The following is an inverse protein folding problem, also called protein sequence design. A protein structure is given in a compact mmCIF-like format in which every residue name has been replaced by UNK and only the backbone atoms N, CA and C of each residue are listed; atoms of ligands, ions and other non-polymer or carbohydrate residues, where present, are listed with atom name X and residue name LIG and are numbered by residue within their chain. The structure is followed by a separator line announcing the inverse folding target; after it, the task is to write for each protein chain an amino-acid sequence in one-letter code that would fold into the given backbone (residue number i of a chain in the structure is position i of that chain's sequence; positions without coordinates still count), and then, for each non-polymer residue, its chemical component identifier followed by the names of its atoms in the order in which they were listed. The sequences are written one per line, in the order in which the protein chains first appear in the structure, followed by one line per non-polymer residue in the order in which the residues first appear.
data_IF_978126150207
#
_entry.id   IF_978126150207
#
_cell.length_a   1.000
_cell.length_b   1.000
_cell.length_c   1.000
_cell.angle_alpha   90.00
_cell.angle_beta   90.00
_cell.angle_gamma   90.00
#
_symmetry.space_group_name_H-M   'P 1'
#
loop_
_entity.id
_entity.type
_entity.pdbx_description
1 polymer ?
#
# COMPACT_ATOMS: atom_id res chain seq x y z
N UNK A 1 -5.93 -22.68 -5.44
CA UNK A 1 -6.14 -21.44 -5.03
C UNK A 1 -4.87 -20.55 -3.61
N UNK A 2 -4.84 -19.01 -3.73
CA UNK A 2 -3.87 -18.41 -2.92
C UNK A 2 -4.82 -18.42 -1.57
N UNK A 3 -6.09 -17.84 -2.08
CA UNK A 3 -7.06 -17.22 -0.92
C UNK A 3 -8.05 -18.23 -0.58
N UNK A 4 -8.35 -18.26 1.10
CA UNK A 4 -9.48 -18.84 1.15
C UNK A 4 -11.10 -18.98 0.54
N UNK A 5 -11.15 -17.35 0.13
CA UNK A 5 -12.39 -16.99 -0.26
C UNK A 5 -12.54 -17.63 -1.91
N UNK A 6 -11.58 -17.79 -2.30
CA UNK A 6 -11.42 -17.36 -3.75
C UNK A 6 -12.13 -19.38 -4.17
N UNK A 7 -11.54 -20.01 -3.50
CA UNK A 7 -12.38 -21.88 -3.54
C UNK A 7 -14.25 -21.66 -3.88
N UNK A 8 -14.81 -21.13 -3.21
CA UNK A 8 -16.32 -20.97 -3.22
C UNK A 8 -16.54 -20.82 -4.79
N UNK A 9 -15.60 -19.62 -5.64
CA UNK A 9 -16.15 -19.60 -7.06
C UNK A 9 -15.49 -20.62 -7.72
N UNK A 10 -14.77 -21.36 -7.81
CA UNK A 10 -14.53 -22.38 -8.45
C UNK A 10 -15.25 -23.63 -8.30
N UNK A 11 -15.69 -23.84 -7.07
CA UNK A 11 -16.79 -25.00 -6.19
C UNK A 11 -18.09 -24.45 -6.85
N UNK A 12 -18.26 -23.39 -6.99
CA UNK A 12 -19.55 -22.97 -7.86
C UNK A 12 -19.70 -23.86 -9.16
N UNK A 13 -18.82 -23.35 -9.68
CA UNK A 13 -18.24 -24.08 -11.41
C UNK A 13 -18.11 -25.54 -11.41
N UNK A 14 -18.30 -26.51 -10.47
CA UNK A 14 -17.35 -27.56 -10.69
C UNK A 14 -16.29 -28.02 -10.72
N UNK A 15 -15.41 -26.77 -10.74
CA UNK A 15 -13.64 -26.92 -10.81
C UNK A 15 -13.46 -27.38 -9.89
N UNK A 16 -12.32 -28.79 -9.76
CA UNK A 16 -12.16 -28.81 -8.61
C UNK A 16 -10.73 -27.93 -8.43
N UNK A 17 -10.71 -27.49 -7.06
CA UNK A 17 -9.60 -26.78 -6.69
C UNK A 17 -9.38 -26.72 -5.18
N UNK A 18 -8.26 -26.60 -4.70
CA UNK A 18 -7.74 -26.61 -3.83
C UNK A 18 -6.67 -25.33 -2.99
N UNK A 19 -6.95 -24.96 -1.90
CA UNK A 19 -6.26 -23.95 -0.90
C UNK A 19 -5.02 -24.37 -0.53
N UNK A 20 -3.64 -23.41 -1.07
CA UNK A 20 -2.59 -24.05 -0.74
C UNK A 20 -1.95 -22.78 -0.13
N UNK A 21 -2.66 -21.64 0.16
CA UNK A 21 -2.08 -20.59 0.62
C UNK A 21 -1.08 -19.88 -0.12
N UNK A 22 -0.79 -18.71 0.43
CA UNK A 22 -0.38 -17.52 0.11
C UNK A 22 1.49 -17.83 0.01
N UNK A 23 2.54 -17.70 -0.79
CA UNK A 23 3.87 -18.08 -0.76
C UNK A 23 4.42 -16.96 0.10
N UNK A 24 4.06 -15.50 -0.32
CA UNK A 24 4.58 -14.39 0.44
C UNK A 24 4.28 -15.56 2.03
N UNK A 25 3.15 -15.95 2.79
CA UNK A 25 3.19 -16.32 4.07
C UNK A 25 4.51 -16.90 4.69
N UNK A 26 5.51 -17.30 3.71
CA UNK A 26 6.47 -18.27 4.28
C UNK A 26 7.85 -17.33 3.59
N UNK A 27 7.66 -16.39 3.29
CA UNK A 27 9.05 -15.40 2.97
C UNK A 27 8.80 -14.50 4.29
N UNK A 28 7.99 -14.25 4.14
CA UNK A 28 7.59 -12.57 5.44
C UNK A 28 7.50 -13.49 7.23
N UNK A 29 8.67 -13.12 7.78
CA UNK A 29 8.93 -13.99 9.10
C UNK A 29 7.96 -12.74 10.17
N UNK A 30 7.39 -13.83 11.18
CA UNK A 30 6.19 -12.80 11.63
C UNK A 30 6.72 -12.06 13.26
N UNK A 31 8.05 -12.02 13.21
CA UNK A 31 9.04 -11.16 13.33
C UNK A 31 10.20 -9.95 12.73
N UNK A 32 9.76 -9.18 12.81
CA UNK A 32 10.37 -8.12 11.81
C UNK A 32 11.46 -7.25 12.91
N UNK A 33 12.78 -7.42 11.79
CA UNK A 33 13.69 -6.72 13.11
C UNK A 33 13.78 -5.51 12.13
N UNK A 34 12.95 -4.42 12.93
CA UNK A 34 13.02 -2.70 12.73
C UNK A 34 14.20 -2.35 12.76
N UNK A 35 14.89 -2.93 13.48
CA UNK A 35 16.41 -1.87 13.56
C UNK A 35 16.89 -1.71 12.47
N UNK A 36 17.40 -3.41 11.91
CA UNK A 36 17.90 -3.91 10.69
C UNK A 36 17.46 -3.22 9.61
N UNK A 37 16.02 -2.71 9.81
CA UNK A 37 15.55 -2.47 8.21
C UNK A 37 15.86 -0.58 8.68
N UNK A 38 15.93 -0.74 9.30
CA UNK A 38 16.39 0.89 9.41
C UNK A 38 17.46 1.27 9.16
N UNK A 39 18.30 0.44 9.84
CA UNK A 39 20.08 0.79 9.47
C UNK A 39 20.51 0.41 7.97
N UNK A 40 19.23 -0.37 7.32
CA UNK A 40 19.84 -0.47 5.85
C UNK A 40 19.51 0.20 4.95
N UNK A 41 18.35 0.99 5.66
CA UNK A 41 17.49 1.91 4.53
C UNK A 41 18.38 3.46 5.28
N UNK A 42 19.38 3.62 5.98
CA UNK A 42 20.07 4.37 6.34
C UNK A 42 18.95 5.58 6.91
N UNK A 43 17.96 5.11 7.92
CA UNK A 43 16.85 5.76 8.81
C UNK A 43 17.63 5.57 10.09
N UNK A 44 17.28 7.00 11.24
CA UNK A 44 17.30 6.97 12.24
C UNK A 44 16.53 5.91 12.60
N UNK A 45 17.24 5.45 13.79
CA UNK A 45 16.91 4.17 14.79
C UNK A 45 15.87 4.68 15.68
N UNK A 46 15.46 5.74 15.87
CA UNK A 46 14.37 6.70 16.42
C UNK A 46 13.33 7.49 15.69
N UNK A 47 12.09 7.66 15.82
CA UNK A 47 11.16 8.73 15.49
C UNK A 47 10.30 7.65 14.92
N UNK A 48 9.31 8.18 13.61
CA UNK A 48 8.22 7.72 13.39
C UNK A 48 8.17 7.43 11.79
N UNK A 49 8.26 6.64 10.84
CA UNK A 49 8.46 6.65 9.44
C UNK A 49 7.46 6.04 8.58
N UNK A 50 6.50 7.21 8.03
CA UNK A 50 5.29 6.43 7.12
C UNK A 50 5.98 6.11 5.66
N UNK A 51 5.62 4.84 5.67
CA UNK A 51 6.34 4.48 4.45
C UNK A 51 4.73 4.52 3.29
N UNK A 52 5.09 4.94 1.97
CA UNK A 52 4.24 5.37 0.37
C UNK A 52 4.63 4.74 -0.37
N UNK A 53 3.32 3.54 -0.57
CA UNK A 53 3.75 2.94 -1.86
C UNK A 53 2.30 3.30 -2.94
N UNK A 54 2.42 3.90 -3.63
CA UNK A 54 1.65 4.21 -4.56
C UNK A 54 1.07 3.45 -5.51
N UNK A 55 1.77 2.62 -5.48
CA UNK A 55 1.23 1.27 -6.57
C UNK A 55 2.90 0.93 -7.73
N UNK A 56 2.72 -0.07 -8.53
CA UNK A 56 4.08 -0.42 -9.28
C UNK A 56 3.92 -0.20 -10.53
N UNK A 57 2.60 0.12 -10.99
CA UNK A 57 2.25 0.69 -12.57
C UNK A 57 2.31 1.92 -12.95
N UNK A 58 2.26 2.69 -14.02
CA UNK A 58 2.70 4.30 -14.41
C UNK A 58 1.00 4.52 -14.27
N UNK A 59 0.38 4.11 -14.18
CA UNK A 59 -1.19 4.55 -13.84
C UNK A 59 -1.54 4.70 -12.69
N UNK A 60 -1.41 3.80 -12.16
CA UNK A 60 -1.28 3.80 -10.35
C UNK A 60 -1.05 4.78 -9.75
N UNK A 61 0.86 5.55 -10.12
CA UNK A 61 1.26 6.17 -9.62
C UNK A 61 1.04 7.61 -9.95
N UNK A 62 0.31 7.22 -11.22
CA UNK A 62 -0.26 8.62 -11.78
C UNK A 62 -1.27 8.96 -11.41
N UNK A 63 -2.00 8.65 -10.70
CA UNK A 63 -3.56 8.75 -9.78
C UNK A 63 -3.24 8.81 -8.33
N UNK A 64 -2.40 8.33 -7.52
CA UNK A 64 -1.71 8.39 -6.33
C UNK A 64 -0.80 8.92 -5.94
N UNK A 65 0.38 8.78 -6.80
CA UNK A 65 1.66 10.20 -6.43
C UNK A 65 1.45 10.76 -5.79
N UNK A 66 0.68 11.96 -6.35
CA UNK A 66 0.38 13.67 -6.19
C UNK A 66 -0.59 13.24 -4.93
N UNK A 67 -1.43 12.12 -4.76
CA UNK A 67 -2.46 12.40 -3.70
C UNK A 67 -1.31 11.76 -2.18
N UNK A 68 -0.76 10.98 -2.38
CA UNK A 68 -0.06 10.75 -1.37
C UNK A 68 1.39 11.57 -1.05
N UNK A 69 1.32 12.22 -1.73
CA UNK A 69 2.71 13.06 -1.18
C UNK A 69 2.22 14.74 -0.76
N UNK A 70 0.62 15.04 -1.35
CA UNK A 70 0.17 15.93 -0.49
C UNK A 70 -0.43 15.35 1.23
N UNK A 71 -1.32 14.06 0.83
CA UNK A 71 -0.97 13.44 2.50
C UNK A 71 -0.05 13.53 3.51
N UNK A 72 1.15 13.68 2.79
CA UNK A 72 2.66 13.18 3.53
C UNK A 72 3.20 14.52 3.71
N UNK A 73 2.35 15.92 3.29
CA UNK A 73 2.47 17.27 3.47
C UNK A 73 2.26 17.94 4.39
N UNK A 74 0.58 17.15 4.95
CA UNK A 74 -0.13 17.19 5.86
C UNK A 74 0.17 16.66 7.04
N UNK A 75 0.41 15.62 7.20
CA UNK A 75 1.01 14.74 7.86
C UNK A 75 2.28 15.54 8.78
N UNK A 76 3.35 15.95 7.95
CA UNK A 76 4.43 16.70 8.16
C UNK A 76 4.40 17.66 8.97
N UNK A 77 3.29 18.70 8.96
CA UNK A 77 2.71 19.61 9.27
C UNK A 77 2.23 19.41 10.37
N UNK A 78 1.03 18.07 10.74
CA UNK A 78 0.69 17.88 12.23
C UNK A 78 1.54 17.47 12.93
N UNK A 79 2.94 16.74 12.60
CA UNK A 79 4.12 15.83 12.92
C UNK A 79 5.39 16.46 12.22
N UNK A 80 5.95 17.28 12.63
CA UNK A 80 7.13 17.38 12.00
C UNK A 80 8.72 16.59 11.97
N UNK A 81 8.65 15.87 13.09
CA UNK A 81 9.62 14.63 13.20
C UNK A 81 8.94 13.95 12.18
N UNK A 82 8.32 13.42 11.20
CA UNK A 82 7.69 12.40 10.26
C UNK A 82 8.61 12.31 9.49
N UNK A 83 9.42 11.20 9.13
CA UNK A 83 10.09 10.59 8.22
C UNK A 83 9.17 9.69 6.76
N UNK A 84 9.65 9.96 5.56
CA UNK A 84 8.81 8.92 4.73
C UNK A 84 9.87 8.20 4.10
N UNK A 85 9.27 6.93 3.67
CA UNK A 85 9.73 6.13 2.38
C UNK A 85 9.03 5.53 1.57
N UNK A 86 9.31 5.61 0.45
CA UNK A 86 8.35 5.34 -0.96
C UNK A 86 9.79 4.56 -1.91
N UNK A 87 9.08 3.32 -1.92
CA UNK A 87 9.86 2.61 -2.83
C UNK A 87 9.06 2.34 -3.80
N UNK A 88 10.44 2.29 -5.36
CA UNK A 88 10.29 2.76 -5.99
C UNK A 88 10.23 1.14 -7.01
N UNK A 89 8.91 0.99 -7.97
CA UNK A 89 9.03 -0.31 -8.60
C UNK A 89 10.10 -0.94 -9.53
N UNK A 90 10.48 0.54 -10.47
CA UNK A 90 11.14 -0.04 -11.11
C UNK A 90 12.09 1.11 -11.58
N UNK A 91 13.14 1.90 -12.38
CA UNK A 91 13.85 3.04 -12.91
C UNK A 91 12.75 4.11 -13.29
N UNK A 92 11.62 3.58 -14.32
CA UNK A 92 11.23 4.11 -14.56
C UNK A 92 9.74 4.95 -13.15
N UNK A 93 9.59 4.34 -12.92
CA UNK A 93 8.77 4.55 -11.33
C UNK A 93 9.32 5.79 -10.53
N UNK A 94 10.64 5.63 -10.62
CA UNK A 94 11.46 6.54 -9.69
C UNK A 94 11.38 7.79 -10.43
N UNK A 95 11.82 7.52 -12.00
CA UNK A 95 11.53 8.80 -12.42
C UNK A 95 10.40 9.52 -12.76
N UNK A 96 9.44 9.01 -12.66
CA UNK A 96 7.81 9.28 -12.41
C UNK A 96 7.77 10.33 -11.43
N UNK A 97 8.07 9.49 -10.25
CA UNK A 97 8.05 9.97 -8.62
C UNK A 97 9.09 11.36 -8.14
N UNK A 98 9.88 11.34 -8.75
CA UNK A 98 11.29 11.86 -8.70
C UNK A 98 10.41 13.51 -9.25
N UNK A 99 10.03 13.49 -10.81
CA UNK A 99 9.31 14.47 -11.57
C UNK A 99 8.24 14.75 -9.98
N UNK A 100 7.12 14.40 -9.80
CA UNK A 100 6.07 14.50 -8.38
C UNK A 100 6.71 15.13 -7.50
N UNK A 101 8.12 15.05 -6.93
CA UNK A 101 8.51 15.81 -6.01
C UNK A 101 9.51 16.53 -6.18
N UNK A 102 10.02 17.16 -7.34
CA UNK A 102 10.06 18.96 -7.75
C UNK A 102 8.70 19.95 -7.38
N UNK A 103 9.74 20.55 -6.24
CA UNK A 103 9.39 21.81 -5.21
C UNK A 103 8.27 21.20 -4.23
N UNK A 104 8.58 20.33 -3.86
CA UNK A 104 8.04 19.22 -2.63
C UNK A 104 9.33 18.92 -1.62
N UNK A 105 8.79 19.78 -0.24
CA UNK A 105 9.87 19.53 0.92
C UNK A 105 9.22 18.76 1.48
N UNK A 106 9.65 17.65 1.70
CA UNK A 106 8.98 16.17 2.38
C UNK A 106 10.67 15.82 2.63
N UNK A 107 10.90 15.37 3.97
CA UNK A 107 12.06 14.58 4.72
C UNK A 107 11.41 13.09 4.10
N UNK A 108 12.07 12.84 2.81
CA UNK A 108 11.62 11.74 2.35
C UNK A 108 12.47 11.08 1.50
N UNK A 109 12.56 9.35 1.52
CA UNK A 109 13.86 8.52 0.52
C UNK A 109 13.36 7.61 -0.06
N UNK A 110 13.17 7.81 -1.42
CA UNK A 110 13.10 7.20 -2.42
C UNK A 110 14.11 6.18 -2.47
N UNK A 111 13.38 5.03 -2.44
CA UNK A 111 13.96 3.18 -2.33
C UNK A 111 14.19 3.13 -3.64
N UNK A 112 15.11 2.30 -3.91
CA UNK A 112 15.17 1.41 -5.76
C UNK A 112 14.83 -0.45 -5.10
N UNK A 113 13.34 -0.38 -5.61
CA UNK A 113 12.88 -1.54 -4.98
C UNK A 113 12.54 -1.44 -3.13
N UNK A 114 13.40 -2.50 -2.43
CA UNK A 114 13.08 -2.28 -0.91
C UNK A 114 12.26 -2.62 -0.83
N UNK A 115 10.80 -2.79 -0.75
CA UNK A 115 9.32 -2.65 -0.45
C UNK A 115 9.34 -3.49 0.85
N UNK A 116 9.74 -4.46 1.24
CA UNK A 116 10.05 -5.66 2.40
C UNK A 116 10.69 -4.29 2.99
N UNK A 117 12.25 -3.92 3.19
CA UNK A 117 12.62 -3.69 4.26
C UNK A 117 11.75 -2.03 4.55
N UNK A 118 11.06 -1.59 3.49
CA UNK A 118 10.57 -0.20 4.01
C UNK A 118 9.10 -0.03 4.77
N UNK A 119 8.62 -1.44 4.51
CA UNK A 119 7.69 -2.09 5.37
C UNK A 119 8.22 -2.56 6.66
N UNK A 120 9.13 -3.12 6.91
CA UNK A 120 9.57 -3.28 8.12
C UNK A 120 10.08 -2.51 9.20
N UNK A 121 10.52 -1.40 8.20
CA UNK A 121 11.46 -0.10 9.01
C UNK A 121 9.78 0.92 9.27
N UNK A 122 9.20 0.52 8.73
CA UNK A 122 8.10 1.86 8.87
C UNK A 122 6.66 1.71 9.85
N UNK A 123 6.25 2.48 10.55
CA UNK A 123 4.88 2.76 11.62
C UNK A 123 3.69 2.53 11.12
N UNK A 124 3.81 2.91 9.95
CA UNK A 124 2.45 2.58 9.11
C UNK A 124 2.95 2.99 8.01
N UNK A 125 1.62 2.33 6.98
CA UNK A 125 2.14 2.48 5.57
C UNK A 125 0.68 3.24 4.83
N UNK A 126 0.77 4.45 3.96
CA UNK A 126 -0.78 4.29 2.64
C UNK A 126 -0.25 4.02 1.62
N UNK A 127 -1.07 3.46 1.26
CA UNK A 127 -1.05 2.11 0.03
C UNK A 127 -2.04 1.89 -0.91
N UNK A 128 -1.27 2.03 -1.96
CA UNK A 128 -2.50 1.34 -3.05
C UNK A 128 -3.53 -0.06 -3.18
N UNK A 129 -4.41 0.00 -3.47
CA UNK A 129 -4.87 -1.49 -2.75
C UNK A 129 -4.03 -2.31 -4.03
N UNK A 130 -3.99 -3.57 -4.07
CA UNK A 130 -3.31 -4.60 -4.62
C UNK A 130 -2.22 -5.69 -3.46
N UNK A 131 -1.73 -6.02 -4.43
CA UNK A 131 -0.97 -7.56 -3.52
C UNK A 131 0.11 -6.76 -2.09
N UNK A 132 0.59 -5.79 -2.27
CA UNK A 132 1.23 -5.11 -1.45
C UNK A 132 0.24 -5.01 0.00
N UNK A 133 -0.73 -4.71 0.05
CA UNK A 133 -1.92 -5.31 0.98
C UNK A 133 -1.54 -6.12 2.31
N UNK A 134 -1.34 -7.19 1.22
CA UNK A 134 -0.95 -8.71 1.90
C UNK A 134 0.42 -8.68 2.46
N UNK A 135 1.45 -7.90 1.90
CA UNK A 135 2.86 -7.25 2.22
C UNK A 135 2.50 -6.57 3.16
N UNK A 136 1.75 -5.84 3.46
CA UNK A 136 2.04 -4.91 4.56
C UNK A 136 0.88 -5.68 6.00
N UNK A 137 0.21 -6.22 5.78
CA UNK A 137 -0.59 -7.21 6.41
C UNK A 137 0.47 -8.52 7.37
N UNK A 138 1.09 -9.20 6.71
CA UNK A 138 2.00 -9.99 7.24
C UNK A 138 3.00 -9.07 8.01
N UNK A 139 3.22 -8.14 7.29
CA UNK A 139 4.45 -6.97 8.37
C UNK A 139 4.04 -6.36 9.38
N UNK A 140 2.56 -6.99 9.66
CA UNK A 140 1.88 -6.14 10.90
C UNK A 140 2.20 -4.85 10.89
N UNK A 141 1.73 -4.00 9.85
CA UNK A 141 1.69 -2.68 9.75
C UNK A 141 0.30 -1.68 9.36
N UNK A 142 0.40 -1.04 10.24
CA UNK A 142 -1.25 -0.16 10.23
C UNK A 142 -1.33 0.62 8.62
N UNK A 143 -2.09 0.46 7.92
CA UNK A 143 -2.58 1.09 6.66
C UNK A 143 -3.86 1.62 6.59
N UNK A 144 -3.64 2.72 5.69
CA UNK A 144 -4.60 3.42 4.78
C UNK A 144 -5.00 2.74 3.47
N UNK A 145 -5.55 2.22 3.25
CA UNK A 145 -5.87 1.93 1.63
C UNK A 145 -6.14 2.67 0.50
N UNK A 146 -5.63 3.43 -0.19
CA UNK A 146 -6.28 4.10 -1.36
C UNK A 146 -6.62 3.30 -2.53
N UNK A 147 -7.74 3.44 -3.70
CA UNK A 147 -7.98 3.14 -4.76
C UNK A 147 -8.62 4.00 -5.48
N UNK A 148 -7.88 4.46 -6.93
CA UNK A 148 -8.21 5.11 -8.05
C UNK A 148 -8.48 4.68 -9.31
N UNK A 149 -9.26 4.50 -10.59
CA UNK A 149 -9.11 4.23 -11.29
C UNK A 149 -10.32 5.26 -12.35
N UNK A 150 -9.73 5.31 -13.26
CA UNK A 150 -10.89 6.26 -14.50
C UNK A 150 -11.93 6.47 -14.44
N UNK A 151 -12.43 7.24 -14.29
CA UNK A 151 -14.55 7.59 -13.47
C UNK A 151 -14.78 6.64 -14.67
N UNK A 152 -14.73 6.58 -16.02
CA UNK A 152 -15.47 5.56 -16.65
C UNK A 152 -15.00 4.10 -16.36
N UNK A 153 -14.37 3.42 -16.35
CA UNK A 153 -13.74 2.40 -15.57
C UNK A 153 -14.69 2.13 -14.30
N UNK A 154 -14.54 2.97 -13.20
CA UNK A 154 -14.68 3.36 -11.84
C UNK A 154 -16.57 2.86 -12.09
N UNK A 155 -17.30 3.49 -12.98
CA UNK A 155 -19.12 3.08 -13.27
C UNK A 155 -19.11 1.92 -13.65
N UNK A 156 -18.51 1.43 -14.51
CA UNK A 156 -18.54 0.23 -14.85
C UNK A 156 -18.39 -0.77 -13.52
N UNK A 157 -17.27 -0.72 -13.29
CA UNK A 157 -16.52 -2.09 -12.50
C UNK A 157 -17.67 -2.11 -10.76
N UNK A 158 -18.65 -0.65 -10.81
CA UNK A 158 -18.78 -0.31 -9.59
C UNK A 158 -20.53 -0.84 -9.48
N UNK A 159 -20.83 -1.25 -10.84
CA UNK A 159 -22.08 -2.19 -11.22
C UNK A 159 -21.46 -3.95 -11.09
N UNK A 160 -20.33 -4.07 -11.79
CA UNK A 160 -20.31 -5.51 -12.05
C UNK A 160 -19.56 -6.38 -10.48
N UNK A 161 -18.80 -5.25 -9.90
CA UNK A 161 -18.37 -5.89 -8.43
C UNK A 161 -19.31 -6.18 -7.74
N UNK A 162 -19.23 -6.92 -6.80
CA UNK A 162 -19.91 -7.55 -5.51
C UNK A 162 -19.42 -7.25 -4.32
N UNK A 163 -18.05 -7.37 -4.66
CA UNK A 163 -17.13 -7.45 -3.27
C UNK A 163 -17.53 -5.98 -2.61
N UNK A 164 -17.75 -6.19 -0.78
CA UNK A 164 -17.81 -5.30 -0.37
C UNK A 164 -16.24 -4.67 -0.02
N UNK A 165 -15.15 -5.50 0.15
CA UNK A 165 -13.91 -4.54 0.05
C UNK A 165 -13.21 -4.86 -1.20
N UNK A 166 -12.22 -3.78 -1.29
CA UNK A 166 -11.26 -4.04 -2.50
C UNK A 166 -9.42 -4.73 -1.47
N UNK A 167 -9.31 -4.06 -0.94
CA UNK A 167 -7.94 -4.74 0.10
C UNK A 167 -7.95 -5.87 0.55
N UNK A 168 -7.37 -6.80 0.78
CA UNK A 168 -6.58 -8.05 0.95
C UNK A 168 -7.16 -8.12 2.16
N UNK A 169 -7.02 -7.76 3.18
CA UNK A 169 -6.55 -7.39 4.49
C UNK A 169 -8.43 -7.57 4.90
N UNK A 170 -8.86 -6.45 4.25
CA UNK A 170 -10.75 -6.96 4.38
C UNK A 170 -11.20 -8.15 3.86
N UNK A 171 -10.79 -8.08 2.78
CA UNK A 171 -11.29 -9.47 1.99
C UNK A 171 -10.85 -10.91 2.67
N UNK A 172 -10.30 -10.84 3.41
CA UNK A 172 -9.30 -12.32 4.29
C UNK A 172 -10.13 -12.08 5.52
N UNK A 173 -10.30 -10.89 6.02
CA UNK A 173 -11.12 -10.47 7.50
C UNK A 173 -12.56 -10.58 7.24
N UNK A 174 -13.15 -10.74 6.22
CA UNK A 174 -14.82 -10.83 5.89
C UNK A 174 -15.36 -9.66 6.54
N UNK A 175 -14.42 -8.51 6.62
CA UNK A 175 -14.87 -7.51 7.60
C UNK A 175 -13.89 -5.93 7.11
N UNK A 176 -13.90 -4.65 7.68
CA UNK A 176 -13.36 -3.37 7.68
C UNK A 176 -12.81 -3.83 8.95
N UNK A 177 -11.42 -3.80 8.45
CA UNK A 177 -10.18 -4.59 9.05
C UNK A 177 -9.31 -3.45 9.03
N UNK A 178 -9.03 -2.62 7.72
CA UNK A 178 -7.79 -1.31 7.55
C UNK A 178 -9.24 -0.53 6.92
N UNK A 179 -8.88 0.95 6.68
CA UNK A 179 -9.77 2.19 6.03
C UNK A 179 -9.41 2.02 4.70
N UNK A 180 -10.69 2.03 3.58
CA UNK A 180 -10.42 1.72 2.14
C UNK A 180 -10.83 3.22 1.63
N UNK A 181 -10.30 3.83 1.29
CA UNK A 181 -10.55 5.27 0.48
C UNK A 181 -10.61 5.14 -1.21
N UNK A 182 -11.87 5.04 -1.61
CA UNK A 182 -11.90 4.93 -3.18
C UNK A 182 -12.16 6.14 -3.78
N UNK A 183 -11.99 6.55 -4.78
CA UNK A 183 -12.03 7.29 -5.51
C UNK A 183 -12.43 8.78 -4.89
N UNK A 184 -13.13 9.59 -5.03
CA UNK A 184 -13.72 10.52 -4.63
C UNK A 184 -13.40 11.00 -2.75
N UNK A 185 -13.54 9.65 -2.15
CA UNK A 185 -13.17 9.40 -1.10
C UNK A 185 -11.60 9.33 -0.57
N UNK A 186 -11.06 9.22 -1.74
CA UNK A 186 -9.28 9.26 -0.98
C UNK A 186 -8.63 10.79 -1.59
N UNK A 187 -8.91 11.39 -1.07
CA UNK A 187 -8.03 12.63 -0.48
C UNK A 187 -7.57 13.10 0.25
N UNK A 188 -6.03 13.69 0.20
CA UNK A 188 -5.33 14.12 0.90
C UNK A 188 -5.30 14.62 2.44
N UNK A 189 -6.64 14.94 2.80
CA UNK A 189 -7.52 14.99 4.24
C UNK A 189 -7.33 14.01 5.36
N UNK A 190 -8.27 13.22 4.07
CA UNK A 190 -8.80 11.65 4.35
C UNK A 190 -7.68 10.77 4.51
N UNK A 191 -6.39 11.06 3.93
CA UNK A 191 -5.50 10.32 3.95
C UNK A 191 -4.60 10.32 5.37
N UNK A 192 -4.31 11.28 5.29
CA UNK A 192 -3.83 11.85 6.25
C UNK A 192 -4.22 12.37 7.95
N UNK A 193 -5.97 11.41 8.07
CA UNK A 193 -6.39 11.61 9.27
C UNK A 193 -6.38 10.51 10.07
#
# INVERSE_FOLDING_TARGET
TLFPFEAQFYQAHQVPVRFVGHPLANTIPLELDRAAARLILGLPEQGRVVALLPGSRGGEVGKLGDLFLDAAQLLLRAQPELRFVLPCASPERRVQLEAMLVGRQLPLTLLDGQSHEALAACDAVLIASGTATLEALLCQRPMVVAYRVAPLTYRILKRLVSSAYISLPNLLAGRLLVPELIQDAATPEALAA
#
